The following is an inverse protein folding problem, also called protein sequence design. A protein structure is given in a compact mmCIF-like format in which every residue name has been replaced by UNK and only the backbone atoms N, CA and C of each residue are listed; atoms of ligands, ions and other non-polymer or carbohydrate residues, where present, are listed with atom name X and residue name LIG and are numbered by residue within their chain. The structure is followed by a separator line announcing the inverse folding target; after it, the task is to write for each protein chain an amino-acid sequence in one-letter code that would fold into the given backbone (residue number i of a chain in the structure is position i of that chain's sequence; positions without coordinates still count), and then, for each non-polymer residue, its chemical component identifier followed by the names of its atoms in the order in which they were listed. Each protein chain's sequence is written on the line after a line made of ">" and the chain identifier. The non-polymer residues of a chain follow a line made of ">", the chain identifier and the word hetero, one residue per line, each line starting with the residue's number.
data_IF_882159953938
#
_entry.id   IF_882159953938
#
_cell.length_a   1.000
_cell.length_b   1.000
_cell.length_c   1.000
_cell.angle_alpha   90.00
_cell.angle_beta   90.00
_cell.angle_gamma   90.00
#
_symmetry.space_group_name_H-M   'P 1'
#
loop_
_entity.id
_entity.type
_entity.pdbx_description
1 polymer ?
#
# COMPACT_ATOMS: atom_id res chain seq x y z
N UNK A 1 -9.85 28.82 -9.43
CA UNK A 1 -8.38 29.13 -9.85
C UNK A 1 -7.11 29.47 -8.34
N UNK A 2 -7.04 27.97 -7.80
CA UNK A 2 -5.93 27.87 -6.94
C UNK A 2 -4.34 27.62 -7.49
N UNK A 3 -3.96 28.75 -8.16
CA UNK A 3 -2.05 28.26 -8.49
C UNK A 3 -1.54 27.60 -7.55
N UNK A 4 -1.32 26.30 -7.00
CA UNK A 4 -0.02 26.00 -5.84
C UNK A 4 1.28 26.45 -6.79
N UNK A 5 1.68 27.64 -6.08
CA UNK A 5 3.30 28.01 -6.09
C UNK A 5 4.46 26.84 -6.86
N UNK A 6 4.61 26.99 -7.97
CA UNK A 6 6.10 26.36 -7.95
C UNK A 6 6.96 26.32 -7.01
N UNK A 7 7.34 25.38 -6.37
CA UNK A 7 8.68 25.11 -5.72
C UNK A 7 9.83 24.44 -6.69
N UNK A 8 10.51 25.71 -6.53
CA UNK A 8 11.79 25.44 -7.18
C UNK A 8 12.49 23.94 -8.01
N UNK A 9 12.20 23.66 -9.00
CA UNK A 9 12.52 22.76 -9.89
C UNK A 9 14.01 22.41 -9.95
N UNK A 10 14.59 23.12 -9.28
CA UNK A 10 16.21 23.66 -9.94
C UNK A 10 16.95 22.41 -8.71
N UNK A 11 16.70 22.31 -7.84
CA UNK A 11 17.25 21.94 -6.59
C UNK A 11 17.85 20.15 -6.44
N UNK A 12 17.27 19.36 -7.40
CA UNK A 12 17.45 18.10 -7.40
C UNK A 12 17.51 17.02 -8.58
N UNK A 13 18.79 17.51 -9.34
CA UNK A 13 18.74 16.20 -10.69
C UNK A 13 20.05 15.94 -9.93
N UNK A 14 20.83 15.76 -8.39
CA UNK A 14 22.11 15.13 -8.40
C UNK A 14 22.00 14.69 -6.58
N UNK A 15 22.27 14.11 -6.60
CA UNK A 15 22.47 13.75 -4.62
C UNK A 15 23.99 12.91 -4.58
N UNK A 16 24.81 13.81 -4.29
CA UNK A 16 26.09 13.27 -3.67
C UNK A 16 26.25 12.46 -2.12
N UNK A 17 27.50 11.97 -2.33
CA UNK A 17 27.47 11.02 -0.95
C UNK A 17 29.02 10.75 -0.78
N UNK A 18 29.26 10.43 0.34
CA UNK A 18 31.05 10.11 0.81
C UNK A 18 30.49 9.01 1.81
N UNK A 19 31.26 7.38 1.47
CA UNK A 19 30.87 6.20 1.80
C UNK A 19 32.33 5.66 1.40
N UNK A 20 32.38 4.99 2.91
CA UNK A 20 33.75 4.37 3.26
C UNK A 20 33.97 2.92 1.67
N UNK A 21 34.59 2.60 1.35
CA UNK A 21 35.27 1.93 0.34
C UNK A 21 34.65 2.17 -1.27
N UNK A 22 33.86 3.27 -1.16
CA UNK A 22 33.53 3.99 -2.46
C UNK A 22 33.59 5.25 -2.67
N UNK A 23 34.23 5.82 -1.91
CA UNK A 23 34.53 6.96 -1.69
C UNK A 23 33.90 8.29 -2.24
N UNK A 24 34.24 9.32 -3.24
CA UNK A 24 33.10 10.18 -3.96
C UNK A 24 32.22 9.72 -4.59
N UNK A 25 30.55 9.48 -4.58
CA UNK A 25 29.29 8.77 -5.33
C UNK A 25 28.98 9.80 -5.52
N UNK A 26 28.29 9.72 -6.34
CA UNK A 26 26.74 10.77 -6.72
C UNK A 26 25.56 10.10 -7.98
N UNK A 27 24.53 9.77 -7.18
CA UNK A 27 23.53 9.86 -8.36
C UNK A 27 23.27 10.69 -9.14
N UNK A 28 22.99 10.82 -10.71
CA UNK A 28 22.39 11.87 -11.26
C UNK A 28 21.03 11.59 -12.16
N UNK A 29 19.82 12.47 -12.17
CA UNK A 29 18.92 12.02 -12.93
C UNK A 29 19.20 13.04 -14.37
N UNK A 30 19.06 11.99 -15.26
CA UNK A 30 18.64 12.79 -16.34
C UNK A 30 17.23 12.76 -17.44
N UNK A 31 17.41 13.93 -18.60
CA UNK A 31 15.77 14.30 -18.65
C UNK A 31 14.73 13.57 -18.89
N UNK A 32 15.31 12.22 -19.07
CA UNK A 32 14.14 10.97 -19.18
C UNK A 32 13.38 10.91 -17.45
N UNK A 33 14.61 11.45 -16.28
CA UNK A 33 14.16 10.98 -15.37
C UNK A 33 15.07 9.43 -15.15
N UNK A 34 15.81 9.24 -15.36
CA UNK A 34 16.82 7.89 -15.27
C UNK A 34 17.64 8.42 -14.30
N UNK A 35 17.92 7.42 -13.21
CA UNK A 35 18.92 7.48 -12.49
C UNK A 35 20.24 6.99 -12.49
N UNK A 36 21.14 7.63 -12.77
CA UNK A 36 22.94 7.09 -13.10
C UNK A 36 23.76 7.05 -11.93
N UNK A 37 23.85 6.21 -11.58
CA UNK A 37 25.11 6.42 -10.54
C UNK A 37 26.70 6.10 -11.05
N UNK A 38 27.46 6.96 -10.48
CA UNK A 38 28.10 7.46 -10.45
C UNK A 38 29.96 7.07 -9.22
N UNK A 39 30.69 6.91 -9.43
CA UNK A 39 31.75 6.48 -8.05
C UNK A 39 33.03 7.02 -8.76
N UNK A 40 33.66 8.03 -8.23
CA UNK A 40 35.02 8.89 -8.54
C UNK A 40 34.73 9.49 -9.64
N UNK A 41 33.33 10.10 -10.28
CA UNK A 41 33.15 10.83 -11.52
C UNK A 41 33.09 9.54 -12.77
N UNK A 42 33.04 8.33 -12.38
CA UNK A 42 32.53 6.91 -13.58
C UNK A 42 31.38 6.78 -13.30
N UNK A 43 30.50 6.32 -14.31
CA UNK A 43 29.22 5.60 -14.64
C UNK A 43 29.80 4.54 -14.19
N UNK A 44 28.71 3.81 -13.17
CA UNK A 44 28.57 2.57 -12.66
C UNK A 44 27.43 1.76 -13.41
N UNK A 45 27.91 1.10 -14.12
CA UNK A 45 26.49 0.00 -15.07
C UNK A 45 25.99 -0.70 -13.89
N UNK A 46 27.31 -1.88 -13.73
CA UNK A 46 27.18 -2.95 -12.86
C UNK A 46 27.98 -2.52 -10.91
N UNK A 47 27.26 -2.69 -10.37
CA UNK A 47 27.83 -3.01 -8.83
C UNK A 47 29.08 -4.12 -8.70
N UNK A 48 30.04 -4.00 -8.65
CA UNK A 48 30.87 -4.98 -7.92
C UNK A 48 30.08 -5.36 -6.50
N UNK A 49 31.14 -6.35 -5.81
CA UNK A 49 29.97 -7.07 -3.86
C UNK A 49 30.98 -5.54 -3.32
N UNK A 50 32.10 -5.20 -3.29
CA UNK A 50 32.12 -4.00 -2.55
C UNK A 50 31.21 -2.85 -2.63
N UNK A 51 31.38 -2.53 -3.93
CA UNK A 51 30.58 -1.35 -4.16
C UNK A 51 28.81 -1.16 -3.34
N UNK A 52 28.15 -2.67 -3.81
CA UNK A 52 26.71 -2.96 -3.14
C UNK A 52 27.22 -3.04 -1.90
N UNK A 53 28.10 -3.72 -0.81
CA UNK A 53 27.99 -3.73 0.39
C UNK A 53 27.55 -2.79 0.61
N UNK A 54 29.08 -1.02 0.61
CA UNK A 54 28.89 -0.16 1.00
C UNK A 54 27.86 0.81 0.45
N UNK A 55 27.13 0.31 -0.86
CA UNK A 55 25.70 1.46 -0.82
C UNK A 55 24.74 0.78 -0.14
N UNK A 56 24.30 -0.64 0.37
CA UNK A 56 23.73 -1.12 1.03
C UNK A 56 23.79 -0.28 2.46
N UNK A 57 24.94 -0.51 3.09
CA UNK A 57 25.31 0.29 3.99
C UNK A 57 24.61 1.64 4.51
N UNK A 58 24.77 2.25 3.15
CA UNK A 58 24.64 3.69 3.10
C UNK A 58 23.21 3.89 3.00
N UNK A 59 22.48 3.16 2.65
CA UNK A 59 20.67 2.93 2.24
C UNK A 59 20.49 2.70 3.63
N UNK A 60 20.64 1.24 4.60
CA UNK A 60 20.24 1.27 5.92
C UNK A 60 20.74 2.75 6.56
N UNK A 61 21.58 3.13 6.74
CA UNK A 61 22.00 4.26 7.56
C UNK A 61 21.04 5.49 6.85
N UNK A 62 20.47 5.94 5.59
CA UNK A 62 19.25 6.51 5.17
C UNK A 62 18.23 6.39 5.74
N UNK A 63 17.93 5.34 5.81
CA UNK A 63 16.50 4.72 6.20
C UNK A 63 15.90 5.07 7.73
N UNK A 64 17.03 5.18 8.87
CA UNK A 64 16.89 6.04 10.00
C UNK A 64 16.57 6.94 10.18
N UNK A 65 17.20 8.25 9.13
CA UNK A 65 16.29 9.73 9.15
C UNK A 65 15.34 9.55 8.90
N UNK A 66 14.63 10.56 9.33
CA UNK A 66 12.90 10.81 9.41
C UNK A 66 13.09 12.44 7.97
N UNK A 67 13.88 13.10 7.99
CA UNK A 67 14.32 14.21 7.10
C UNK A 67 13.83 13.94 5.14
N UNK A 68 13.13 15.17 4.99
CA UNK A 68 12.94 14.96 3.54
C UNK A 68 14.49 14.56 2.49
N UNK A 69 15.22 15.57 3.04
CA UNK A 69 16.35 15.46 2.23
C UNK A 69 17.30 13.80 2.05
N UNK A 70 16.92 13.27 3.22
CA UNK A 70 17.74 11.79 3.35
C UNK A 70 16.83 10.50 3.04
N UNK A 71 14.91 11.27 2.78
CA UNK A 71 14.13 10.57 2.11
C UNK A 71 14.42 10.52 0.13
N UNK A 72 14.34 11.64 -0.37
CA UNK A 72 14.77 12.01 -1.49
C UNK A 72 15.85 11.24 -1.75
N UNK A 73 17.48 11.12 -1.00
CA UNK A 73 18.83 10.55 -1.46
C UNK A 73 18.66 9.00 -1.00
N UNK A 74 17.63 8.34 -0.05
CA UNK A 74 16.91 6.87 0.16
C UNK A 74 16.25 6.43 -1.36
N UNK A 75 15.21 6.83 -1.65
CA UNK A 75 14.42 6.43 -3.02
C UNK A 75 15.64 6.56 -4.29
N UNK A 76 16.51 7.85 -4.25
CA UNK A 76 17.38 7.68 -5.35
C UNK A 76 18.40 6.67 -5.62
N UNK A 77 18.91 6.22 -4.14
CA UNK A 77 19.65 5.49 -4.24
C UNK A 77 19.15 3.94 -4.05
N UNK A 78 18.13 3.54 -4.14
CA UNK A 78 17.28 2.36 -4.29
C UNK A 78 16.89 2.05 -5.61
N UNK A 79 16.55 3.22 -6.55
CA UNK A 79 16.08 3.17 -7.99
C UNK A 79 17.61 2.82 -8.59
N UNK A 80 19.01 3.61 -8.23
CA UNK A 80 20.06 3.41 -9.02
C UNK A 80 20.78 1.99 -8.71
N UNK A 81 20.42 1.47 -7.32
CA UNK A 81 20.98 0.49 -7.09
C UNK A 81 20.01 -1.01 -8.04
N UNK A 82 18.75 -0.91 -7.90
CA UNK A 82 18.09 -1.68 -8.96
C UNK A 82 18.35 -1.82 -10.59
N UNK A 83 18.76 -0.41 -11.08
CA UNK A 83 19.41 -0.12 -12.60
C UNK A 83 20.55 -0.92 -12.51
N UNK A 84 21.53 -1.08 -11.81
CA UNK A 84 23.14 -1.85 -11.60
C UNK A 84 22.40 -3.09 -11.99
N UNK A 85 21.27 -3.78 -11.95
CA UNK A 85 21.19 -5.10 -11.94
C UNK A 85 21.90 -6.53 -11.91
N UNK A 86 22.86 -5.99 -10.29
CA UNK A 86 23.64 -7.26 -10.13
C UNK A 86 22.57 -8.41 -9.52
N UNK A 87 23.12 -9.32 -9.10
CA UNK A 87 21.76 -10.67 -8.58
C UNK A 87 21.42 -10.15 -6.82
N UNK A 88 22.77 -9.49 -6.33
CA UNK A 88 22.77 -9.27 -4.80
C UNK A 88 21.68 -7.93 -4.93
N UNK A 89 22.39 -6.73 -5.64
CA UNK A 89 21.33 -5.89 -5.93
C UNK A 89 19.67 -5.90 -6.12
N UNK A 90 19.40 -7.03 -6.81
CA UNK A 90 18.02 -7.01 -6.94
C UNK A 90 17.27 -8.38 -5.99
N UNK A 91 18.14 -8.84 -4.90
CA UNK A 91 17.96 -9.74 -4.15
C UNK A 91 17.42 -8.79 -2.75
N UNK A 92 18.47 -7.33 -3.02
CA UNK A 92 18.21 -6.96 -1.94
C UNK A 92 16.78 -5.80 -2.01
N UNK A 93 16.90 -5.35 -2.98
CA UNK A 93 15.04 -4.47 -3.43
C UNK A 93 14.27 -5.44 -2.79
N UNK A 94 14.32 -7.13 -3.64
CA UNK A 94 13.02 -7.60 -2.64
C UNK A 94 12.63 -7.97 -1.22
N UNK A 95 13.63 -7.92 -0.86
CA UNK A 95 14.00 -7.93 1.31
C UNK A 95 13.43 -6.34 1.15
N UNK A 96 13.61 -5.78 0.72
CA UNK A 96 13.01 -4.17 1.24
C UNK A 96 11.97 -3.89 1.07
N UNK A 97 11.18 -4.53 0.02
CA UNK A 97 10.06 -4.64 -0.93
C UNK A 97 8.86 -5.26 0.65
N UNK A 98 9.28 -6.51 0.82
CA UNK A 98 8.67 -7.26 1.82
C UNK A 98 9.03 -6.47 3.50
N UNK A 99 9.84 -6.28 4.00
CA UNK A 99 10.39 -5.63 4.65
C UNK A 99 9.61 -4.38 5.45
N UNK A 100 10.06 -3.76 4.42
CA UNK A 100 9.31 -2.15 4.77
C UNK A 100 8.62 -1.27 4.27
N UNK A 101 7.38 -1.14 4.43
CA UNK A 101 5.85 -0.87 3.31
C UNK A 101 6.44 0.67 2.98
N UNK A 102 7.42 1.51 3.85
CA UNK A 102 7.28 2.57 3.14
C UNK A 102 8.53 2.85 1.82
N UNK A 103 9.35 1.89 1.65
CA UNK A 103 9.84 1.89 0.81
C UNK A 103 9.45 0.79 -0.51
N UNK A 104 8.00 0.50 -0.21
CA UNK A 104 7.16 -0.39 -1.98
C UNK A 104 7.55 0.29 -2.63
N UNK A 105 7.17 1.65 -2.81
CA UNK A 105 6.75 2.27 -3.98
C UNK A 105 7.96 2.54 -4.75
N UNK A 106 9.24 2.88 -3.99
CA UNK A 106 10.42 3.56 -4.67
C UNK A 106 10.91 2.03 -4.91
N UNK A 107 11.10 0.82 -4.04
CA UNK A 107 11.59 -0.38 -4.91
C UNK A 107 10.63 -0.70 -6.52
N UNK A 108 9.64 -1.00 -6.18
CA UNK A 108 8.61 -0.60 -7.47
C UNK A 108 9.18 0.09 -8.74
N UNK A 109 9.27 1.43 -8.49
CA UNK A 109 9.76 2.28 -9.16
C UNK A 109 11.65 1.34 -9.97
N UNK A 110 12.20 1.31 -8.84
CA UNK A 110 13.34 0.51 -9.44
C UNK A 110 13.57 -0.55 -9.92
N UNK A 111 12.49 -1.59 -9.80
CA UNK A 111 12.21 -2.95 -10.41
C UNK A 111 11.25 -2.65 -11.56
N UNK A 112 10.61 -1.41 -12.05
CA UNK A 112 10.23 -1.08 -13.26
C UNK A 112 10.76 -0.74 -14.34
N UNK A 113 12.24 0.27 -13.65
CA UNK A 113 13.07 0.77 -15.14
C UNK A 113 14.01 -0.82 -15.09
N UNK A 114 14.18 -1.22 -13.90
CA UNK A 114 14.71 -2.89 -14.85
C UNK A 114 14.55 -3.40 -15.92
N UNK A 115 13.09 -3.96 -15.51
CA UNK A 115 12.30 -4.66 -16.11
C UNK A 115 12.33 -4.14 -17.23
N UNK A 116 12.19 -2.98 -17.95
CA UNK A 116 12.04 -2.14 -19.01
C UNK A 116 13.04 -2.06 -19.98
N UNK A 117 14.37 -1.85 -19.07
CA UNK A 117 15.78 -1.74 -19.93
C UNK A 117 16.67 -2.81 -19.75
N UNK A 118 16.25 -3.47 -19.06
CA UNK A 118 17.51 -5.36 -18.79
C UNK A 118 16.64 -6.23 -19.04
N UNK A 119 16.37 -7.23 -18.17
CA UNK A 119 15.53 -8.44 -17.67
C UNK A 119 14.47 -8.48 -17.44
N UNK A 120 13.22 -8.94 -18.00
CA UNK A 120 11.89 -9.74 -17.53
C UNK A 120 12.24 -10.54 -16.23
N UNK A 121 11.65 -10.75 -15.08
CA UNK A 121 11.94 -11.86 -14.13
C UNK A 121 10.34 -12.46 -13.54
N UNK A 122 10.29 -13.52 -13.18
CA UNK A 122 9.07 -13.96 -12.25
C UNK A 122 8.88 -13.14 -11.28
N UNK A 123 10.07 -12.94 -10.53
CA UNK A 123 10.49 -12.41 -9.37
C UNK A 123 9.64 -11.25 -9.06
N UNK A 124 10.42 -10.61 -9.98
CA UNK A 124 9.81 -9.14 -10.52
C UNK A 124 8.47 -8.71 -10.31
N UNK A 125 7.96 -9.40 -11.35
CA UNK A 125 6.62 -9.48 -11.97
C UNK A 125 5.75 -9.61 -10.52
N UNK A 126 5.87 -10.61 -9.81
CA UNK A 126 5.35 -10.62 -8.54
C UNK A 126 4.88 -9.61 -7.78
N UNK A 127 6.00 -8.72 -6.95
CA UNK A 127 6.47 -7.33 -6.81
C UNK A 127 5.33 -6.46 -7.43
N UNK A 128 5.52 -6.19 -8.73
CA UNK A 128 5.39 -4.89 -9.34
C UNK A 128 4.15 -5.13 -9.58
N UNK A 129 3.19 -6.10 -10.00
CA UNK A 129 1.84 -6.61 -9.51
C UNK A 129 0.81 -5.93 -7.87
N UNK A 130 1.88 -6.90 -7.20
CA UNK A 130 1.85 -6.13 -6.12
C UNK A 130 1.86 -4.48 -5.22
N UNK A 131 2.59 -4.11 -5.66
CA UNK A 131 2.93 -2.59 -5.84
C UNK A 131 1.84 -1.46 -6.19
N UNK A 132 0.92 -2.11 -7.58
CA UNK A 132 -0.34 -1.32 -7.59
C UNK A 132 -1.55 -1.04 -6.44
N UNK A 133 -1.11 -1.90 -5.11
CA UNK A 133 -1.83 -0.96 -4.14
C UNK A 133 -1.05 0.11 -3.50
N UNK A 134 0.06 0.37 -4.04
CA UNK A 134 0.64 1.69 -3.32
C UNK A 134 1.14 2.76 -3.83
N UNK A 135 1.42 2.17 -5.38
CA UNK A 135 2.24 3.13 -6.15
C UNK A 135 1.20 4.08 -6.58
N UNK A 136 1.22 5.21 -6.84
CA UNK A 136 0.74 6.81 -7.34
C UNK A 136 1.46 7.62 -8.09
N UNK A 137 0.69 7.83 -8.96
CA UNK A 137 0.89 9.10 -10.07
C UNK A 137 2.47 8.82 -10.69
N UNK A 138 3.45 9.35 -11.44
CA UNK A 138 3.82 8.83 -12.18
C UNK A 138 4.72 7.57 -11.70
N UNK A 139 5.07 6.89 -10.73
CA UNK A 139 5.44 5.74 -10.39
C UNK A 139 4.87 4.52 -10.75
N UNK A 140 3.35 4.75 -10.63
CA UNK A 140 2.50 4.09 -10.82
C UNK A 140 2.04 3.69 -12.46
N UNK A 141 2.54 4.83 -13.09
CA UNK A 141 2.50 5.04 -14.46
C UNK A 141 3.86 4.23 -14.98
N UNK A 142 4.66 3.94 -14.23
CA UNK A 142 6.26 3.26 -14.98
C UNK A 142 6.35 1.41 -14.27
N UNK A 143 5.17 1.29 -13.64
CA UNK A 143 5.32 -0.05 -12.54
C UNK A 143 4.33 -0.75 -14.03
N UNK A 144 2.70 0.19 -14.25
CA UNK A 144 1.95 -0.24 -15.59
C UNK A 144 2.72 -0.34 -16.54
N UNK A 145 3.72 0.16 -17.28
CA UNK A 145 4.65 0.02 -18.30
C UNK A 145 5.21 -0.94 -18.30
N UNK A 146 6.46 -0.92 -17.21
CA UNK A 146 7.08 -2.26 -17.18
C UNK A 146 5.70 -3.24 -17.26
N UNK A 147 5.13 -3.93 -16.40
CA UNK A 147 4.03 -4.79 -16.57
C UNK A 147 3.40 -5.09 -18.22
N UNK A 148 3.39 -3.98 -18.77
CA UNK A 148 2.85 -4.57 -20.03
C UNK A 148 3.99 -5.28 -20.65
N UNK A 149 5.39 -5.20 -20.48
CA UNK A 149 6.10 -6.01 -21.30
C UNK A 149 6.04 -7.48 -20.64
N UNK A 150 5.42 -7.61 -20.07
CA UNK A 150 5.49 -9.51 -19.22
C UNK A 150 3.98 -9.79 -20.35
N UNK A 151 4.87 -10.87 -20.83
CA UNK A 151 3.45 -11.88 -21.36
C UNK A 151 2.56 -12.58 -20.11
N UNK A 152 2.94 -12.53 -19.28
CA UNK A 152 2.20 -13.64 -17.95
C UNK A 152 0.95 -12.13 -17.43
N UNK A 153 -0.09 -12.66 -17.15
CA UNK A 153 -1.50 -12.15 -16.70
C UNK A 153 -1.92 -12.25 -15.16
N UNK A 154 -2.45 -11.00 -14.52
CA UNK A 154 -3.04 -11.34 -13.18
C UNK A 154 -4.24 -11.81 -13.60
N UNK A 155 -4.70 -12.41 -13.00
CA UNK A 155 -5.91 -13.34 -13.04
C UNK A 155 -6.96 -13.14 -11.82
N UNK A 156 -6.07 -12.51 -10.67
CA UNK A 156 -7.76 -12.86 -9.97
C UNK A 156 -7.73 -11.29 -9.78
N UNK A 157 -9.46 -11.22 -9.35
CA UNK A 157 -10.49 -10.20 -9.00
C UNK A 157 -9.53 -9.08 -8.71
N UNK A 158 -9.02 -8.92 -7.59
CA UNK A 158 -8.26 -7.82 -6.84
C UNK A 158 -7.20 -7.08 -7.54
N UNK A 159 -6.42 -8.04 -8.14
CA UNK A 159 -5.30 -7.27 -9.03
C UNK A 159 -5.89 -6.60 -10.60
N UNK A 160 -6.99 -7.14 -11.27
CA UNK A 160 -7.87 -6.20 -12.32
C UNK A 160 -8.15 -5.31 -11.71
N UNK A 161 -9.17 -5.37 -10.27
CA UNK A 161 -9.93 -4.16 -9.79
C UNK A 161 -8.49 -3.27 -9.23
N UNK A 162 -7.32 -3.49 -8.98
CA UNK A 162 -6.58 -2.66 -8.25
C UNK A 162 -6.45 -1.27 -9.21
N UNK A 163 -5.69 -2.34 -11.01
CA UNK A 163 -5.09 -1.75 -12.15
C UNK A 163 -6.19 -0.70 -12.60
N UNK A 164 -7.71 -1.28 -12.38
CA UNK A 164 -8.71 0.13 -12.86
C UNK A 164 -9.10 1.16 -12.00
N UNK A 165 -8.44 0.64 -10.99
CA UNK A 165 -8.94 2.49 -9.74
C UNK A 165 -7.37 2.45 -10.10
N UNK A 166 -5.91 2.54 -10.11
CA UNK A 166 -5.67 3.04 -10.63
C UNK A 166 -5.09 4.21 -11.83
N UNK A 167 -5.68 2.95 -12.70
CA UNK A 167 -5.56 3.72 -14.23
C UNK A 167 -6.93 5.44 -13.82
N UNK A 168 -7.79 4.97 -13.16
CA UNK A 168 -8.76 6.21 -12.84
C UNK A 168 -8.30 7.11 -12.00
N UNK A 169 -7.28 7.43 -11.65
CA UNK A 169 -6.50 7.93 -10.64
C UNK A 169 -5.47 8.89 -11.47
N UNK A 170 -5.01 8.28 -12.41
CA UNK A 170 -4.08 9.05 -13.37
C UNK A 170 -4.51 9.83 -14.31
N UNK A 171 -3.23 10.41 -15.17
CA UNK A 171 -4.01 11.60 -15.87
C UNK A 171 -3.82 10.80 -17.58
N UNK A 172 -4.52 11.07 -18.36
CA UNK A 172 -5.16 10.25 -19.56
C UNK A 172 -3.94 9.29 -20.15
N UNK A 173 -2.47 9.87 -20.28
CA UNK A 173 -1.36 9.23 -21.37
C UNK A 173 -1.78 7.99 -19.87
N UNK A 174 -1.47 8.03 -18.52
CA UNK A 174 -1.35 6.75 -17.55
C UNK A 174 -2.30 5.76 -17.80
N UNK A 175 -3.91 6.19 -17.98
CA UNK A 175 -5.12 6.05 -17.85
C UNK A 175 -5.15 4.90 -19.17
N UNK A 176 -4.42 5.40 -20.14
CA UNK A 176 -4.54 4.74 -21.46
C UNK A 176 -3.46 3.52 -21.62
N UNK A 177 -2.15 3.83 -20.77
CA UNK A 177 -1.45 2.39 -20.14
C UNK A 177 -2.08 1.59 -19.05
N UNK A 178 -3.08 2.06 -18.64
CA UNK A 178 -3.32 1.60 -17.30
C UNK A 178 -4.85 0.63 -18.42
N UNK A 179 -5.92 0.84 -19.36
CA UNK A 179 -6.77 0.13 -20.54
C UNK A 179 -6.02 -1.08 -21.12
N UNK A 180 -4.80 -1.22 -22.15
CA UNK A 180 -3.95 -1.63 -22.38
C UNK A 180 -3.38 -2.85 -21.42
N UNK A 181 -3.32 -2.30 -20.23
CA UNK A 181 -2.62 -3.56 -19.39
C UNK A 181 -4.21 -4.10 -18.55
N UNK A 182 -5.33 -3.77 -18.38
CA UNK A 182 -6.13 -4.48 -18.26
C UNK A 182 -6.95 -5.21 -19.55
N UNK A 183 -7.02 -4.81 -20.55
CA UNK A 183 -6.83 -5.68 -21.93
C UNK A 183 -5.63 -6.61 -22.46
N UNK A 184 -4.80 -6.27 -21.76
CA UNK A 184 -3.90 -7.62 -22.13
C UNK A 184 -4.32 -8.97 -20.71
N UNK A 185 -4.37 -8.42 -19.57
CA UNK A 185 -4.72 -9.47 -18.57
C UNK A 185 -6.51 -9.84 -18.61
N UNK A 186 -7.09 -9.16 -19.26
CA UNK A 186 -8.66 -9.88 -19.58
C UNK A 186 -8.94 -10.31 -20.64
N UNK A 187 -7.44 -10.84 -21.48
CA UNK A 187 -7.52 -11.12 -22.76
C UNK A 187 -8.68 -11.00 -23.90
N UNK A 188 -8.77 -9.63 -23.78
CA UNK A 188 -10.14 -8.70 -24.72
C UNK A 188 -9.66 -7.43 -25.18
N UNK A 189 -10.06 -6.14 -25.48
CA UNK A 189 -10.05 -5.20 -26.54
C UNK A 189 -11.59 -4.38 -25.90
N UNK A 190 -11.36 -3.04 -25.34
CA UNK A 190 -12.50 -2.32 -25.09
C UNK A 190 -13.01 -2.34 -26.65
N UNK A 191 -14.31 -2.90 -26.34
CA UNK A 191 -15.76 -2.68 -27.30
C UNK A 191 -16.16 -1.27 -27.58
N UNK A 192 -15.72 -0.59 -28.53
CA UNK A 192 -16.40 0.57 -29.15
C UNK A 192 -15.46 1.73 -27.76
N UNK A 193 -14.49 2.05 -28.28
CA UNK A 193 -13.54 2.67 -27.49
C UNK A 193 -14.01 4.34 -27.13
N UNK A 194 -14.46 4.79 -26.32
CA UNK A 194 -14.56 6.41 -25.77
C UNK A 194 -13.43 7.57 -26.13
N UNK A 195 -13.70 8.40 -26.33
CA UNK A 195 -12.90 9.73 -26.71
C UNK A 195 -11.79 9.75 -25.66
N UNK A 196 -12.19 9.47 -24.31
CA UNK A 196 -10.99 9.38 -23.49
C UNK A 196 -10.60 7.89 -22.64
N UNK A 197 -9.12 7.57 -22.16
CA UNK A 197 -8.92 6.59 -21.22
C UNK A 197 -10.12 6.44 -20.47
N UNK A 198 -10.05 7.60 -19.26
CA UNK A 198 -10.86 6.94 -18.51
C UNK A 198 -12.08 7.13 -19.07
N UNK A 199 -13.07 7.33 -19.63
CA UNK A 199 -14.04 6.84 -20.28
C UNK A 199 -14.08 5.37 -20.64
N UNK A 200 -12.69 4.50 -21.10
CA UNK A 200 -12.64 3.26 -21.64
C UNK A 200 -12.37 2.64 -20.26
N UNK A 201 -12.29 2.95 -19.27
CA UNK A 201 -11.70 2.68 -17.60
C UNK A 201 -13.17 2.55 -17.17
N UNK A 202 -14.18 3.44 -17.59
CA UNK A 202 -15.55 3.22 -16.77
C UNK A 202 -16.11 2.41 -17.68
N UNK A 203 -15.92 1.73 -18.79
CA UNK A 203 -16.08 0.49 -19.73
C UNK A 203 -15.51 -0.77 -19.22
N UNK A 204 -14.62 -0.66 -18.64
CA UNK A 204 -14.10 -1.66 -17.86
C UNK A 204 -14.38 -1.95 -16.31
N UNK A 205 -14.68 -1.06 -15.48
CA UNK A 205 -15.52 -0.86 -14.47
C UNK A 205 -17.06 -1.79 -14.10
N UNK A 206 -17.54 -1.41 -15.73
CA UNK A 206 -18.99 -2.50 -16.03
C UNK A 206 -18.62 -3.92 -16.36
N UNK A 207 -17.78 -4.17 -17.20
CA UNK A 207 -16.81 -5.31 -17.31
C UNK A 207 -16.38 -6.13 -16.55
N UNK A 208 -16.14 -5.60 -15.06
CA UNK A 208 -15.34 -5.86 -14.40
C UNK A 208 -16.57 -6.53 -13.12
N UNK A 209 -17.67 -5.71 -13.12
CA UNK A 209 -18.85 -6.26 -12.48
C UNK A 209 -19.60 -7.12 -12.38
N UNK A 210 -19.89 -6.99 -14.04
CA UNK A 210 -20.27 -8.26 -14.62
C UNK A 210 -19.68 -9.62 -14.27
N UNK A 211 -17.83 -9.36 -14.74
CA UNK A 211 -17.66 -11.24 -14.54
C UNK A 211 -16.78 -11.30 -13.25
N UNK A 212 -17.08 -10.31 -12.42
CA UNK A 212 -16.25 -10.46 -10.91
C UNK A 212 -17.97 -9.86 -9.83
N UNK A 213 -18.95 -10.76 -10.20
CA UNK A 213 -20.46 -10.05 -9.02
C UNK A 213 -20.21 -10.16 -7.58
N UNK A 214 -19.48 -10.50 -6.96
CA UNK A 214 -18.74 -10.75 -5.60
C UNK A 214 -17.29 -9.73 -5.00
N UNK A 215 -16.86 -9.13 -5.79
CA UNK A 215 -15.90 -8.22 -5.65
C UNK A 215 -16.25 -6.98 -5.79
N UNK A 216 -15.99 -5.96 -4.79
CA UNK A 216 -15.94 -4.60 -4.40
C UNK A 216 -15.80 -4.29 -5.91
N UNK A 217 -16.67 -2.56 -6.10
CA UNK A 217 -16.62 -2.01 -7.49
C UNK A 217 -15.02 -1.57 -7.47
N UNK A 218 -15.13 -1.53 -9.03
CA UNK A 218 -13.51 -0.95 -9.59
C UNK A 218 -13.82 0.65 -9.72
N UNK A 219 -13.87 1.16 -8.11
CA UNK A 219 -14.36 2.66 -8.05
C UNK A 219 -13.29 3.30 -7.16
N UNK A 220 -13.07 4.47 -7.38
CA UNK A 220 -12.15 5.40 -6.59
C UNK A 220 -12.89 5.21 -5.12
N UNK A 221 -11.92 5.66 -4.33
CA UNK A 221 -12.62 5.88 -2.13
C UNK A 221 -13.15 7.06 -2.58
N UNK A 222 -14.86 7.74 -1.89
CA UNK A 222 -15.45 8.41 -2.53
C UNK A 222 -15.56 9.26 -1.25
N UNK A 223 -15.35 10.17 -0.36
CA UNK A 223 -15.48 10.55 0.46
C UNK A 223 -17.02 10.99 0.67
N UNK A 224 -17.86 10.57 2.07
CA UNK A 224 -18.75 11.14 2.22
C UNK A 224 -19.62 12.57 2.36
N UNK A 225 -20.58 12.89 1.34
CA UNK A 225 -20.41 14.39 1.21
C UNK A 225 -20.64 15.03 3.19
N UNK A 226 -21.35 14.58 4.07
CA UNK A 226 -21.79 15.08 4.94
C UNK A 226 -20.72 14.65 5.86
N UNK A 227 -19.61 13.61 5.84
CA UNK A 227 -18.72 13.57 6.86
C UNK A 227 -17.71 14.69 7.09
N UNK A 228 -17.32 14.70 8.28
CA UNK A 228 -16.50 15.93 9.02
C UNK A 228 -15.27 15.90 8.46
N UNK A 229 -14.65 14.46 8.00
CA UNK A 229 -13.17 14.16 7.37
C UNK A 229 -13.18 13.63 6.12
N UNK A 230 -12.46 14.43 5.16
CA UNK A 230 -11.64 14.07 4.10
C UNK A 230 -10.65 13.83 4.09
N UNK A 231 -10.39 12.47 3.07
CA UNK A 231 -9.12 11.64 2.91
C UNK A 231 -7.82 12.62 2.66
N UNK A 232 -7.94 13.48 2.43
CA UNK A 232 -6.63 14.45 1.38
C UNK A 232 -6.65 15.51 2.71
N UNK A 233 -7.95 16.14 3.38
CA UNK A 233 -7.34 17.03 4.13
C UNK A 233 -6.74 16.74 5.66
N UNK A 234 -7.44 14.99 6.15
CA UNK A 234 -6.70 13.96 7.18
C UNK A 234 -5.19 13.57 6.79
N UNK A 235 -4.91 13.51 5.18
CA UNK A 235 -3.65 13.02 5.07
C UNK A 235 -2.68 14.09 4.94
N UNK A 236 -3.21 15.12 4.69
CA UNK A 236 -2.04 16.35 4.64
C UNK A 236 -1.58 16.77 6.26
N UNK A 237 -3.20 16.68 6.93
CA UNK A 237 -2.53 16.76 8.54
C UNK A 237 -1.71 15.85 9.34
N UNK A 238 -1.75 14.48 8.91
CA UNK A 238 -0.89 13.75 9.27
C UNK A 238 0.58 13.46 8.89
N UNK A 239 0.37 13.94 7.33
CA UNK A 239 1.89 14.20 7.35
C UNK A 239 2.71 15.10 7.78
N UNK A 240 2.21 15.89 8.41
CA UNK A 240 3.07 17.22 8.41
C UNK A 240 3.78 16.69 10.61
N UNK A 241 2.38 16.25 10.71
CA UNK A 241 3.13 15.49 12.27
C UNK A 241 4.41 14.46 12.43
N UNK A 242 4.88 14.59 13.38
CA UNK A 242 5.83 13.83 13.71
C UNK A 242 5.45 12.95 15.38
N UNK A 243 5.53 11.70 15.46
CA UNK A 243 4.67 11.52 16.70
C UNK A 243 5.77 10.91 18.12
N UNK A 244 6.62 12.22 18.34
CA UNK A 244 7.77 12.22 19.36
C UNK A 244 7.24 12.65 20.41
N UNK A 245 5.95 12.87 20.52
CA UNK A 245 5.52 13.02 21.94
C UNK A 245 3.71 12.67 21.69
N UNK A 246 3.92 11.70 21.68
CA UNK A 246 2.60 10.77 22.35
C UNK A 246 2.24 10.33 23.55
N UNK A 247 1.01 10.43 23.77
CA UNK A 247 0.24 10.16 25.38
C UNK A 247 -0.38 9.19 24.74
N UNK A 248 0.35 7.82 25.58
CA UNK A 248 -0.14 6.37 25.36
C UNK A 248 -1.38 6.38 25.79
N UNK A 249 -2.27 6.94 27.28
CA UNK A 249 -2.84 6.47 28.05
C UNK A 249 -4.24 7.25 26.87
N UNK A 250 -3.73 8.69 26.40
CA UNK A 250 -4.67 9.35 25.86
C UNK A 250 -5.12 8.41 24.30
N UNK A 251 -4.04 7.85 23.53
CA UNK A 251 -4.00 7.37 22.58
C UNK A 251 -4.80 6.04 23.05
N UNK A 252 -4.75 5.48 23.94
CA UNK A 252 -5.53 3.90 23.94
C UNK A 252 -7.26 4.36 24.72
N UNK A 253 -7.09 5.66 25.05
CA UNK A 253 -8.97 6.16 25.24
C UNK A 253 -9.03 6.47 24.30
N UNK A 254 -8.73 7.01 23.32
CA UNK A 254 -8.94 7.11 21.86
C UNK A 254 -9.50 5.70 21.10
N UNK A 255 -8.38 5.16 21.18
CA UNK A 255 -8.68 3.49 20.10
C UNK A 255 -9.93 3.37 20.64
N UNK A 256 -10.26 3.34 21.94
CA UNK A 256 -11.56 2.85 22.75
C UNK A 256 -12.46 3.45 22.58
N UNK A 257 -12.82 5.05 22.26
CA UNK A 257 -13.58 5.75 21.72
C UNK A 257 -14.18 5.51 20.80
N UNK A 258 -13.05 5.15 19.92
CA UNK A 258 -13.38 5.10 18.06
C UNK A 258 -13.83 3.72 18.03
N UNK A 259 -14.14 2.58 19.36
CA UNK A 259 -14.43 1.05 18.88
C UNK A 259 -13.61 0.48 17.89
N UNK A 260 -12.37 0.94 17.64
CA UNK A 260 -11.14 0.14 17.15
C UNK A 260 -10.68 -1.00 18.29
N UNK A 261 -10.67 -1.28 19.58
CA UNK A 261 -10.59 -1.76 20.61
C UNK A 261 -11.49 -3.40 20.83
N UNK A 262 -13.03 -2.95 20.19
CA UNK A 262 -13.49 -4.29 19.81
C UNK A 262 -13.10 -5.17 18.74
N UNK A 263 -12.39 -5.46 17.88
CA UNK A 263 -12.10 -6.08 16.89
C UNK A 263 -10.96 -5.88 16.78
N UNK A 264 -9.67 -5.23 17.47
CA UNK A 264 -8.30 -5.06 17.41
C UNK A 264 -7.33 -5.38 17.92
N UNK A 265 -6.61 -5.93 17.99
CA UNK A 265 -5.34 -6.03 19.08
C UNK A 265 -4.29 -4.87 18.82
N UNK A 266 -3.87 -4.59 20.05
CA UNK A 266 -2.85 -3.62 19.81
C UNK A 266 -2.23 -3.84 21.32
N UNK A 267 -0.63 -3.96 21.07
CA UNK A 267 -0.24 -4.87 22.31
C UNK A 267 -0.47 -5.60 22.73
N UNK A 268 -0.98 -6.04 24.01
CA UNK A 268 -1.84 -7.34 24.64
C UNK A 268 -3.32 -7.07 24.75
N UNK A 269 -3.47 -5.10 24.32
CA UNK A 269 -5.30 -5.42 24.27
C UNK A 269 -5.53 -5.47 23.01
N UNK A 270 -7.33 -5.78 23.57
CA UNK A 270 -8.56 -5.91 22.35
C UNK A 270 -8.56 -6.90 21.94
N UNK A 271 -9.33 -7.03 20.88
CA UNK A 271 -9.62 -8.65 20.02
C UNK A 271 -8.71 -8.93 19.06
N UNK A 272 -8.87 -10.22 19.08
CA UNK A 272 -7.94 -10.93 17.38
C UNK A 272 -9.10 -11.29 16.31
N UNK A 273 -9.95 -10.54 16.41
CA UNK A 273 -10.80 -10.70 15.02
C UNK A 273 -10.62 -9.99 13.90
N UNK A 274 -10.14 -9.18 13.96
CA UNK A 274 -9.64 -8.14 13.08
C UNK A 274 -8.06 -7.89 12.70
N UNK A 275 -7.50 -7.78 11.89
CA UNK A 275 -5.88 -7.67 11.67
C UNK A 275 -5.24 -6.56 13.34
N UNK A 276 -4.26 -7.99 13.51
CA UNK A 276 -3.88 -7.15 14.71
C UNK A 276 -2.57 -5.53 14.12
N UNK A 277 -3.00 -4.86 15.00
CA UNK A 277 -2.79 -3.49 14.47
C UNK A 277 -1.13 -3.39 15.39
N UNK A 278 -0.54 -3.87 16.26
CA UNK A 278 0.68 -4.20 16.92
C UNK A 278 1.64 -3.87 15.93
N UNK A 279 1.74 -4.90 14.61
CA UNK A 279 3.09 -4.52 13.83
C UNK A 279 2.10 -3.90 12.50
N UNK A 280 1.19 -3.37 12.54
CA UNK A 280 0.39 -2.84 11.33
C UNK A 280 1.54 -1.74 10.36
N UNK A 281 1.86 -0.88 11.16
CA UNK A 281 2.91 0.30 10.61
C UNK A 281 4.28 -0.69 9.81
N UNK A 282 4.28 -1.94 9.92
CA UNK A 282 5.62 -2.42 9.01
C UNK A 282 4.58 -3.06 7.87
N UNK A 283 3.68 -3.34 7.91
CA UNK A 283 3.14 -3.62 6.89
C UNK A 283 2.13 -2.77 5.66
N UNK A 284 1.97 -1.67 6.46
CA UNK A 284 1.26 -0.25 6.05
C UNK A 284 1.45 1.05 6.07
N UNK A 285 1.48 1.69 5.23
CA UNK A 285 2.21 2.80 5.49
C UNK A 285 0.50 4.09 6.10
N UNK A 286 1.10 4.55 7.01
CA UNK A 286 0.20 5.92 7.19
C UNK A 286 -1.28 6.25 6.50
N UNK A 287 -0.96 6.44 5.28
CA UNK A 287 -1.83 6.82 4.05
C UNK A 287 -2.67 5.74 3.69
N UNK A 288 -2.20 4.19 4.00
CA UNK A 288 -2.63 3.47 3.70
C UNK A 288 -3.95 3.08 4.74
N UNK A 289 -2.86 3.19 6.07
CA UNK A 289 -4.08 2.81 7.33
C UNK A 289 -5.44 3.90 7.42
N UNK A 290 -5.16 5.05 6.74
CA UNK A 290 -6.18 6.39 7.05
C UNK A 290 -7.27 6.10 5.78
N UNK A 291 -6.96 5.23 4.91
CA UNK A 291 -7.42 4.62 3.63
C UNK A 291 -8.77 3.83 3.89
N UNK A 292 -7.89 2.94 4.97
CA UNK A 292 -8.44 1.74 5.10
C UNK A 292 -9.77 2.06 6.04
N UNK A 293 -9.14 3.13 7.07
CA UNK A 293 -10.03 3.19 7.86
C UNK A 293 -11.48 4.40 7.43
N UNK A 294 -11.40 4.93 6.48
CA UNK A 294 -12.75 6.18 5.97
C UNK A 294 -12.96 5.03 4.46
N UNK A 295 -12.50 3.96 4.34
CA UNK A 295 -12.91 3.79 2.78
C UNK A 295 -12.80 1.84 3.03
N UNK A 296 -13.44 1.60 4.63
CA UNK A 296 -13.69 0.32 4.79
C UNK A 296 -13.68 -1.13 3.72
N UNK A 297 -15.04 -0.82 3.10
CA UNK A 297 -15.10 -1.86 2.18
C UNK A 297 -14.04 -1.35 0.70
N UNK A 298 -13.05 -0.44 0.57
CA UNK A 298 -12.54 -0.18 -0.83
C UNK A 298 -11.29 -1.41 -0.78
N UNK A 299 -10.96 -2.45 0.28
CA UNK A 299 -10.11 -3.59 0.42
C UNK A 299 -10.07 -4.16 1.64
N UNK A 300 -10.43 -5.54 1.19
CA UNK A 300 -11.13 -6.17 2.38
C UNK A 300 -10.24 -7.37 2.21
N UNK A 301 -8.90 -7.46 2.88
CA UNK A 301 -7.93 -8.93 3.21
C UNK A 301 -8.75 -10.39 2.69
N UNK A 302 -8.16 -10.69 2.05
CA UNK A 302 -8.58 -12.55 1.84
C UNK A 302 -8.50 -13.11 3.05
N UNK A 303 -7.49 -12.71 3.90
CA UNK A 303 -7.41 -13.29 5.53
C UNK A 303 -8.70 -13.14 6.43
N UNK A 304 -9.17 -11.36 6.11
CA UNK A 304 -10.56 -11.28 6.89
C UNK A 304 -11.70 -10.96 6.23
N UNK A 305 -12.31 -12.44 5.79
CA UNK A 305 -13.26 -11.98 4.85
C UNK A 305 -14.53 -11.49 5.41
N UNK A 306 -15.59 -10.50 5.03
CA UNK A 306 -16.81 -10.44 6.01
C UNK A 306 -17.76 -11.44 5.27
N UNK A 307 -18.06 -11.97 5.51
CA UNK A 307 -19.81 -12.94 5.58
C UNK A 307 -20.49 -13.06 6.38
N UNK A 308 -21.93 -13.25 5.18
CA UNK A 308 -23.31 -13.00 5.54
C UNK A 308 -23.66 -14.58 5.76
N UNK A 309 -23.91 -15.18 6.73
CA UNK A 309 -24.42 -16.53 7.33
C UNK A 309 -26.16 -16.60 7.21
N UNK A 310 -26.74 -17.13 6.62
CA UNK A 310 -28.38 -17.53 6.50
C UNK A 310 -28.45 -18.98 7.68
N UNK A 311 -29.48 -18.59 8.50
CA UNK A 311 -29.63 -19.77 9.20
C UNK A 311 -31.43 -20.40 8.44
N UNK A 312 -31.44 -21.67 8.65
CA UNK A 312 -32.45 -22.57 8.20
C UNK A 312 -33.70 -21.85 9.16
N UNK A 313 -33.55 -21.30 10.14
CA UNK A 313 -35.14 -20.79 10.53
C UNK A 313 -34.99 -18.83 9.71
N UNK A 314 -34.34 -18.63 8.98
CA UNK A 314 -34.04 -17.59 8.17
C UNK A 314 -34.07 -16.21 8.72
N UNK A 315 -32.90 -16.53 9.51
CA UNK A 315 -31.99 -15.10 10.44
C UNK A 315 -30.74 -15.39 9.16
N UNK A 316 -30.80 -14.05 9.21
CA UNK A 316 -29.44 -13.36 8.58
C UNK A 316 -28.56 -12.90 9.57
N UNK A 317 -26.96 -13.53 9.37
CA UNK A 317 -26.38 -12.69 10.37
C UNK A 317 -24.94 -12.14 9.51
N UNK A 318 -24.35 -10.99 9.81
CA UNK A 318 -23.55 -10.51 8.78
C UNK A 318 -22.56 -10.17 9.56
N UNK A 319 -21.13 -10.59 9.19
CA UNK A 319 -19.72 -10.51 10.22
C UNK A 319 -18.63 -11.10 9.80
N UNK A 320 -17.49 -10.93 10.53
CA UNK A 320 -16.14 -11.45 10.21
C UNK A 320 -16.24 -13.23 10.89
N UNK A 321 -16.37 -13.79 10.61
CA UNK A 321 -15.83 -15.62 10.79
C UNK A 321 -14.79 -15.47 12.38
N UNK A 322 -14.83 -15.95 13.19
CA UNK A 322 -14.23 -16.07 14.26
C UNK A 322 -13.42 -17.71 14.45
N UNK A 323 -12.58 -17.53 15.29
CA UNK A 323 -12.89 -19.03 15.81
C UNK A 323 -13.79 -19.97 16.63
N UNK A 324 -14.24 -20.84 16.53
CA UNK A 324 -15.29 -22.00 17.02
C UNK A 324 -14.82 -23.26 17.15
N UNK A 325 -15.45 -23.50 18.03
CA UNK A 325 -15.43 -25.26 18.19
C UNK A 325 -15.86 -25.87 17.00
N UNK A 326 -15.78 -27.13 17.51
CA UNK A 326 -16.36 -28.37 15.93
C UNK A 326 -17.92 -28.01 15.49
N UNK A 327 -18.64 -28.15 16.75
CA UNK A 327 -20.57 -27.86 16.23
C UNK A 327 -20.84 -26.12 16.09
N UNK A 328 -20.31 -25.53 16.62
CA UNK A 328 -20.39 -24.27 16.61
C UNK A 328 -19.74 -23.14 15.75
N UNK A 329 -20.19 -21.97 14.74
CA UNK A 329 -19.56 -21.23 14.11
C UNK A 329 -19.83 -19.64 15.09
N UNK A 330 -18.72 -18.82 15.27
CA UNK A 330 -18.74 -17.59 15.57
C UNK A 330 -18.86 -16.26 14.77
N UNK A 331 -19.75 -15.90 14.85
CA UNK A 331 -20.12 -14.58 13.97
C UNK A 331 -20.02 -13.12 14.73
N UNK A 332 -18.35 -12.83 14.35
CA UNK A 332 -18.77 -10.86 14.86
C UNK A 332 -19.42 -10.49 14.18
N UNK A 333 -20.70 -9.48 14.75
CA UNK A 333 -21.34 -8.53 13.97
C UNK A 333 -20.81 -7.01 13.86
N UNK A 334 -21.40 -6.28 12.88
CA UNK A 334 -20.65 -5.14 12.47
C UNK A 334 -21.05 -4.29 13.76
N UNK A 335 -21.73 -4.66 15.10
CA UNK A 335 -21.90 -3.89 16.16
C UNK A 335 -20.74 -4.39 16.80
N UNK A 336 -19.99 -5.24 17.13
CA UNK A 336 -19.03 -5.80 17.70
C UNK A 336 -19.47 -6.81 18.50
N UNK A 337 -20.78 -7.48 18.28
CA UNK A 337 -21.53 -8.43 19.29
C UNK A 337 -21.40 -9.82 18.55
N UNK A 338 -20.45 -10.67 19.52
CA UNK A 338 -20.67 -11.78 19.12
C UNK A 338 -21.98 -12.83 19.29
N UNK A 339 -21.81 -14.05 18.21
CA UNK A 339 -23.19 -13.95 17.65
C UNK A 339 -22.42 -16.06 17.43
N UNK A 340 -22.83 -16.94 18.35
CA UNK A 340 -22.82 -18.76 18.16
C UNK A 340 -23.78 -18.81 17.68
N UNK A 341 -23.44 -19.69 16.51
CA UNK A 341 -24.82 -20.58 15.46
C UNK A 341 -24.42 -21.90 15.76
N UNK A 342 -25.27 -22.81 15.60
CA UNK A 342 -24.57 -23.86 15.45
C UNK A 342 -24.81 -24.24 14.02
N UNK A 343 -23.80 -25.41 13.69
CA UNK A 343 -23.32 -25.25 12.01
C UNK A 343 -24.99 -26.26 11.22
N UNK A 344 -25.14 -27.34 12.21
CA UNK A 344 -26.62 -27.87 11.71
C UNK A 344 -27.89 -26.83 11.26
N UNK A 345 -27.64 -25.44 12.37
CA UNK A 345 -28.42 -24.30 11.15
C UNK A 345 -28.34 -23.49 10.79
N UNK A 346 -27.46 -23.18 10.10
CA UNK A 346 -26.60 -22.85 8.82
C UNK A 346 -26.84 -23.44 8.00
N UNK A 347 -28.11 -22.67 7.16
CA UNK A 347 -28.26 -23.12 6.15
C UNK A 347 -27.32 -22.38 4.45
N UNK A 348 -26.89 -21.43 4.35
CA UNK A 348 -25.42 -20.89 3.28
C UNK A 348 -24.66 -20.19 4.23
N UNK A 349 -23.67 -19.65 3.69
CA UNK A 349 -22.95 -19.05 4.00
C UNK A 349 -21.92 -18.18 2.67
N UNK A 350 -22.37 -17.10 2.47
CA UNK A 350 -22.01 -15.89 1.28
C UNK A 350 -21.30 -15.11 1.76
N UNK A 351 -20.04 -15.12 0.92
CA UNK A 351 -18.98 -13.77 1.03
C UNK A 351 -19.62 -12.38 0.65
N UNK A 352 -19.67 -11.05 1.39
CA UNK A 352 -20.15 -10.28 1.58
C UNK A 352 -19.00 -9.10 0.99
N UNK A 353 -19.20 -8.03 0.41
CA UNK A 353 -18.50 -6.95 -1.03
C UNK A 353 -18.32 -5.60 0.57
N UNK A 354 -18.96 -5.64 2.00
CA UNK A 354 -19.05 -4.59 2.64
C UNK A 354 -18.41 -4.78 3.68
N UNK A 355 -17.40 -4.46 4.02
CA UNK A 355 -16.20 -4.85 5.62
C UNK A 355 -17.09 -4.79 6.93
N UNK A 356 -16.30 -5.44 7.51
CA UNK A 356 -17.35 -5.93 8.58
C UNK A 356 -16.21 -4.20 9.74
N UNK A 357 -15.78 -3.57 8.83
CA UNK A 357 -15.33 -2.61 9.76
C UNK A 357 -15.67 -1.74 9.60
N UNK A 358 -16.55 -0.98 10.65
CA UNK A 358 -17.49 0.25 10.61
C UNK A 358 -16.70 1.23 9.35
N UNK A 359 -18.18 2.06 9.18
CA UNK A 359 -17.64 3.46 8.77
C UNK A 359 -17.67 4.32 9.41
N UNK A 360 -17.03 5.20 9.34
CA UNK A 360 -17.75 6.72 10.16
C UNK A 360 -16.43 6.92 11.30
N UNK A 361 -15.85 5.87 11.77
CA UNK A 361 -14.99 5.82 12.91
C UNK A 361 -14.38 6.86 13.39
N UNK A 362 -13.77 7.95 12.60
CA UNK A 362 -13.28 8.82 13.03
C UNK A 362 -14.54 10.62 13.21
N UNK A 363 -15.75 10.22 13.04
CA UNK A 363 -16.48 11.39 12.65
C UNK A 363 -16.39 12.14 14.04
N UNK A 364 -16.81 11.20 15.25
CA UNK A 364 -16.85 12.07 16.83
C UNK A 364 -15.61 12.41 17.59
N UNK A 365 -14.41 12.55 16.40
CA UNK A 365 -13.10 12.45 16.66
C UNK A 365 -12.97 14.18 16.40
N UNK A 366 -12.07 14.99 17.58
CA UNK A 366 -10.89 16.11 17.20
C UNK A 366 -10.28 15.90 15.98
N UNK A 367 -9.69 16.57 15.61
CA UNK A 367 -8.05 16.66 14.86
C UNK A 367 -7.33 16.04 15.91
N UNK A 368 -6.80 17.12 16.69
CA UNK A 368 -5.85 16.50 17.62
C UNK A 368 -6.09 14.90 18.57
N UNK A 369 -7.04 14.12 18.56
CA UNK A 369 -7.67 12.60 18.57
C UNK A 369 -7.36 11.94 17.73
N UNK A 370 -7.49 12.37 16.30
CA UNK A 370 -7.21 11.66 15.14
C UNK A 370 -5.57 11.14 14.96
N UNK A 371 -4.57 12.71 15.33
CA UNK A 371 -3.14 12.60 15.69
C UNK A 371 -2.82 12.03 16.30
N UNK A 372 -3.53 11.49 17.90
CA UNK A 372 -2.64 10.82 18.73
C UNK A 372 -3.18 9.26 18.77
N UNK A 373 -4.58 9.10 17.87
CA UNK A 373 -4.94 7.33 17.50
C UNK A 373 -4.03 7.04 16.53
N UNK A 374 -3.27 7.93 15.57
CA UNK A 374 -2.28 7.29 14.87
C UNK A 374 -1.39 7.52 15.67
N UNK A 375 -0.61 8.46 16.11
CA UNK A 375 0.20 8.41 17.33
C UNK A 375 0.68 6.66 17.93
N UNK A 376 -1.02 6.84 18.56
CA UNK A 376 -0.89 5.70 19.24
C UNK A 376 -0.39 4.55 18.50
N UNK A 377 -1.09 3.95 17.81
CA UNK A 377 -1.04 2.85 16.46
C UNK A 377 0.19 2.54 15.88
N UNK A 378 1.03 3.73 15.95
CA UNK A 378 2.44 3.44 15.81
C UNK A 378 3.39 3.85 16.68
N UNK A 379 3.24 4.09 17.98
CA UNK A 379 4.17 3.55 18.97
C UNK A 379 4.48 2.13 19.49
N UNK A 380 3.33 1.17 19.15
CA UNK A 380 3.92 -0.02 19.02
C UNK A 380 5.04 -0.97 18.25
N UNK A 381 5.13 -0.45 17.05
CA UNK A 381 6.04 -1.16 15.96
C UNK A 381 7.63 -0.73 16.60
N UNK A 382 7.68 0.73 17.64
CA UNK A 382 9.11 1.66 17.57
C UNK A 382 9.41 0.79 19.08
N UNK A 383 8.25 0.03 19.64
CA UNK A 383 9.19 -1.10 21.19
C UNK A 383 9.52 -1.71 20.57
N UNK A 384 9.30 -2.48 20.10
CA UNK A 384 10.24 -4.01 19.54
C UNK A 384 11.07 -3.97 18.31
N UNK A 385 11.23 -3.12 18.09
CA UNK A 385 12.17 -2.79 17.23
C UNK A 385 13.59 -2.53 18.40
N UNK A 386 13.47 -2.08 19.76
CA UNK A 386 14.14 -1.95 20.69
C UNK A 386 14.90 -3.20 21.41
N UNK A 387 14.05 -4.25 21.32
CA UNK A 387 14.55 -5.56 21.91
C UNK A 387 14.90 -6.75 20.93
N UNK A 388 15.40 -6.51 20.08
CA UNK A 388 15.60 -7.38 18.74
C UNK A 388 17.46 -7.09 18.49
N UNK A 389 17.87 -6.19 19.70
CA UNK A 389 19.66 -6.04 19.19
C UNK A 389 20.59 -6.66 20.54
N UNK A 390 19.67 -7.40 21.47
CA UNK A 390 20.64 -8.56 22.32
C UNK A 390 20.23 -9.68 21.97
N UNK A 391 21.07 -10.31 21.40
CA UNK A 391 21.40 -11.99 21.62
C UNK A 391 21.50 -12.30 20.37
N UNK A 392 22.63 -12.48 19.73
CA UNK A 392 23.68 -13.58 19.45
C UNK A 392 24.96 -12.86 19.13
#
# INVERSE_FOLDING_TARGET
>A
MFFVSSTNAEDSKMFSFNVPDLKEGKIQIDEKGRYHLFVQNVAVERLSDSQFAAMRQYDEALQKKTDKKSKQKSRALVVAIARSGSAKSLLYLHEQFETYSERRNNVAEGLSYYAREKKLRDSDWRLLVRSLNVVEGKQAEEVIDALLRFRRRANKAQWIRQLIIIGLSLEEKGASKAVKLVEHWMGRKTVKPTESAKGDLGIWQKVFAKRYPDAPPAALPVDAKKSKWKYNRLHAILSKHQYDQIDLEQGKKIFTKASCIKCHRLGEEGEKIGPNLTTISRKMQRKEILKAILFPSHFIPEEYPTTTLETKGGKTYTGMMGASGPEVLLILGLDGKKVFIKKKDVKNIVPNKISAMPEKLLEELSQEEIIQLFGYIQSFTKQKTIGFHKQK
#
